data_IF_326584787982
#
_entry.id   IF_326584787982
#
_cell.length_a   1.000
_cell.length_b   1.000
_cell.length_c   1.000
_cell.angle_alpha   90.00
_cell.angle_beta   90.00
_cell.angle_gamma   90.00
#
_symmetry.space_group_name_H-M   'P 1'
#
loop_
_entity.id
_entity.type
_entity.pdbx_description
1 polymer ?
#
# COMPACT_ATOMS: atom_id res chain seq x y z
N UNK A 1 7.32 2.60 26.07
CA UNK A 1 7.88 2.71 25.08
C UNK A 1 7.74 1.90 24.07
N UNK A 2 6.69 2.10 23.14
CA UNK A 2 6.47 0.99 21.99
C UNK A 2 6.82 1.57 20.48
N UNK A 3 8.34 0.35 20.34
CA UNK A 3 8.81 1.13 18.86
C UNK A 3 7.53 0.24 17.99
N UNK A 4 7.12 0.96 17.08
CA UNK A 4 6.15 0.61 16.03
C UNK A 4 7.31 -0.48 14.93
N UNK A 5 6.72 -1.39 15.06
CA UNK A 5 7.82 -2.10 14.10
C UNK A 5 8.15 -1.96 12.95
N UNK A 6 9.26 -1.02 12.48
CA UNK A 6 9.62 -0.81 11.43
C UNK A 6 10.11 -1.86 10.39
N UNK A 7 9.03 -1.87 9.46
CA UNK A 7 9.16 -2.52 8.25
C UNK A 7 10.37 -2.43 6.95
N UNK A 8 11.29 -2.55 6.98
CA UNK A 8 12.02 -2.16 6.00
C UNK A 8 12.11 -3.63 4.19
N UNK A 9 11.22 -3.51 3.42
CA UNK A 9 11.33 -4.56 2.50
C UNK A 9 12.01 -4.17 1.20
N UNK A 10 12.91 -4.75 0.39
CA UNK A 10 13.14 -4.23 -0.65
C UNK A 10 12.23 -4.14 -1.67
N UNK A 11 11.98 -3.14 -2.67
CA UNK A 11 10.78 -2.95 -3.96
C UNK A 11 10.82 -4.16 -4.40
N UNK A 12 11.65 -4.94 -5.08
CA UNK A 12 11.75 -6.25 -5.14
C UNK A 12 11.14 -7.58 -4.89
N UNK A 13 11.29 -7.39 -3.78
CA UNK A 13 10.51 -8.81 -3.14
C UNK A 13 9.40 -8.31 -2.88
N UNK A 14 8.67 -7.13 -2.98
CA UNK A 14 7.14 -7.04 -3.12
C UNK A 14 6.54 -7.45 -4.74
N UNK A 15 5.65 -8.20 -4.80
CA UNK A 15 5.08 -9.00 -5.32
C UNK A 15 4.03 -8.17 -6.14
N UNK A 16 3.10 -7.79 -5.56
CA UNK A 16 1.79 -6.83 -5.84
C UNK A 16 1.82 -5.71 -4.68
N UNK A 17 1.32 -5.06 -5.31
CA UNK A 17 1.01 -3.17 -4.35
C UNK A 17 -0.36 -3.20 -4.57
N UNK A 18 -1.21 -2.80 -4.03
CA UNK A 18 -2.80 -2.79 -4.62
C UNK A 18 -3.38 -1.77 -3.22
N UNK A 19 -4.24 -0.58 -3.99
CA UNK A 19 -4.83 0.66 -3.57
C UNK A 19 -6.05 0.16 -3.13
N UNK A 20 -6.81 0.27 -2.18
CA UNK A 20 -8.26 0.55 -1.66
C UNK A 20 -8.80 1.29 -0.91
N UNK A 21 -9.69 1.46 -0.86
CA UNK A 21 -10.84 2.13 0.49
C UNK A 21 -11.23 1.54 1.06
N UNK A 22 -10.69 1.47 2.23
CA UNK A 22 -11.52 -0.07 3.46
C UNK A 22 -12.22 1.71 4.60
N UNK A 23 -13.67 0.94 4.27
CA UNK A 23 -14.66 2.15 5.23
C UNK A 23 -14.06 3.62 4.97
N UNK A 24 -14.27 3.88 3.68
CA UNK A 24 -14.05 5.20 3.45
C UNK A 24 -12.04 5.66 3.04
N UNK A 25 -11.34 4.76 3.75
CA UNK A 25 -9.94 5.43 4.16
C UNK A 25 -9.31 4.57 3.24
N UNK A 26 -8.42 5.34 2.87
CA UNK A 26 -7.37 4.64 1.78
C UNK A 26 -6.26 3.89 2.44
N UNK A 27 -5.66 2.57 2.14
CA UNK A 27 -5.22 1.28 2.43
C UNK A 27 -3.94 0.82 1.11
N UNK A 28 -3.36 0.39 1.73
CA UNK A 28 -1.93 -0.31 0.87
C UNK A 28 -1.72 -1.53 0.99
N UNK A 29 -2.18 -2.67 0.10
CA UNK A 29 -2.21 -4.43 0.29
C UNK A 29 -0.97 -4.11 -0.52
N UNK A 30 0.34 -4.98 0.23
CA UNK A 30 1.62 -5.22 -0.30
C UNK A 30 1.28 -7.26 -0.13
N UNK A 31 1.62 -7.49 -1.16
CA UNK A 31 2.14 -8.98 -1.14
C UNK A 31 3.83 -9.40 -1.39
N UNK A 32 4.67 -9.67 -0.13
CA UNK A 32 6.06 -9.92 -0.55
C UNK A 32 5.97 -11.60 -0.38
N UNK A 33 6.89 -11.75 -0.51
CA UNK A 33 7.43 -13.34 -0.27
C UNK A 33 7.49 -13.56 1.61
N UNK A 34 7.57 -12.70 2.15
CA UNK A 34 7.28 -13.10 3.92
C UNK A 34 5.76 -13.25 4.15
N UNK A 35 5.21 -12.34 3.29
CA UNK A 35 3.67 -12.61 3.49
C UNK A 35 2.87 -11.39 3.09
N UNK A 36 1.71 -11.25 3.37
CA UNK A 36 1.06 -10.29 2.79
C UNK A 36 0.36 -9.44 4.26
N UNK A 37 0.60 -7.84 3.18
CA UNK A 37 0.85 -6.83 4.55
C UNK A 37 -0.38 -6.07 4.08
N UNK A 38 -0.99 -5.33 5.34
CA UNK A 38 -2.08 -4.08 4.91
C UNK A 38 -1.76 -3.04 5.58
N UNK A 39 -1.71 -1.54 5.11
CA UNK A 39 -1.55 -0.69 5.94
C UNK A 39 -2.74 0.34 5.75
N UNK A 40 -3.35 0.81 6.75
CA UNK A 40 -4.29 1.93 6.75
C UNK A 40 -3.95 3.27 6.94
N UNK A 41 -4.33 4.36 6.32
CA UNK A 41 -3.70 5.56 6.26
C UNK A 41 -4.83 6.50 6.89
N UNK A 42 -4.32 6.96 8.71
CA UNK A 42 -5.13 7.94 8.61
C UNK A 42 -4.37 9.52 8.57
N UNK A 43 -5.45 10.07 8.64
CA UNK A 43 -5.63 11.47 7.95
C UNK A 43 -4.90 11.91 6.54
N UNK A 44 -4.82 10.78 5.62
CA UNK A 44 -4.24 10.93 4.33
C UNK A 44 -5.45 11.05 3.79
N UNK A 45 -5.69 11.90 2.70
CA UNK A 45 -6.44 11.97 1.50
C UNK A 45 -6.17 10.42 0.70
N UNK A 46 -7.41 10.32 -0.49
CA UNK A 46 -6.86 9.08 -1.45
C UNK A 46 -6.04 9.93 -2.50
N UNK A 47 -6.18 10.58 -3.06
CA UNK A 47 -5.31 11.30 -3.78
C UNK A 47 -3.80 11.08 -3.42
N UNK A 48 -3.14 11.64 -2.21
CA UNK A 48 -2.04 11.52 -1.41
C UNK A 48 -1.81 10.44 -1.35
N UNK A 49 -2.49 9.28 -1.44
CA UNK A 49 -1.61 7.98 -1.27
C UNK A 49 -2.32 7.05 -2.73
N UNK A 50 -2.54 7.46 -3.64
CA UNK A 50 -3.04 7.25 -5.12
C UNK A 50 -1.45 7.95 -5.83
N UNK A 51 -1.12 8.77 -5.42
CA UNK A 51 0.38 9.78 -5.51
C UNK A 51 1.63 8.57 -5.25
N UNK A 52 1.61 7.97 -3.89
CA UNK A 52 2.26 6.88 -3.58
C UNK A 52 2.25 5.44 -4.19
N UNK A 53 1.26 5.47 -4.74
CA UNK A 53 1.18 4.22 -5.53
C UNK A 53 1.54 4.31 -6.74
N UNK A 54 2.03 5.32 -7.37
CA UNK A 54 2.11 5.43 -9.21
C UNK A 54 3.73 5.79 -8.55
N UNK A 55 4.06 5.85 -7.63
CA UNK A 55 5.80 5.98 -7.37
C UNK A 55 6.31 4.54 -6.87
N UNK A 56 4.89 3.96 -6.30
CA UNK A 56 6.12 2.29 -5.97
C UNK A 56 5.82 1.62 -7.03
N UNK A 57 4.81 2.20 -7.78
CA UNK A 57 4.48 1.07 -9.37
C UNK A 57 4.26 1.88 -10.26
N UNK A 58 5.36 2.44 -11.37
CA UNK A 58 5.21 3.63 -11.90
C UNK A 58 4.97 3.13 -13.48
N UNK A 59 4.61 1.42 -13.40
CA UNK A 59 4.33 0.34 -14.71
C UNK A 59 2.84 0.82 -14.74
N UNK A 60 2.54 0.87 -13.55
CA UNK A 60 0.67 0.94 -13.35
C UNK A 60 -0.44 -0.25 -13.65
N UNK A 61 1.07 -1.32 -13.77
CA UNK A 61 0.34 -2.97 -13.74
C UNK A 61 -0.50 -3.24 -12.88
N UNK A 62 0.25 -3.03 -11.76
CA UNK A 62 -0.04 -3.13 -10.05
C UNK A 62 -1.41 -2.43 -9.52
N UNK A 63 -2.32 -2.30 -10.11
CA UNK A 63 -3.34 -1.03 -10.14
C UNK A 63 -4.08 -1.26 -8.83
N UNK A 64 -4.51 0.84 -8.53
CA UNK A 64 -5.74 0.52 -7.71
C UNK A 64 -6.99 -0.15 -7.54
N UNK A 65 -7.27 -0.95 -6.99
CA UNK A 65 -8.24 -1.22 -7.24
C UNK A 65 -9.04 -0.90 -5.96
N UNK A 66 -10.43 0.09 -6.91
CA UNK A 66 -11.74 0.48 -6.26
C UNK A 66 -12.35 -0.82 -5.51
N UNK A 67 -12.37 -0.73 -4.31
CA UNK A 67 -13.49 -1.84 -3.60
C UNK A 67 -15.17 -1.15 -4.32
N UNK A 68 -15.78 -2.24 -4.64
CA UNK A 68 -17.09 -2.25 -5.34
C UNK A 68 -18.38 -1.76 -4.55
#
# INVERSE_FOLDING_TARGET
MSTAPSFLWPLADIHTIAGRLRGGRPAIFLRTRQGDFSFTFMGNSVDEVALLFEALDPSGERGLYADG
#
